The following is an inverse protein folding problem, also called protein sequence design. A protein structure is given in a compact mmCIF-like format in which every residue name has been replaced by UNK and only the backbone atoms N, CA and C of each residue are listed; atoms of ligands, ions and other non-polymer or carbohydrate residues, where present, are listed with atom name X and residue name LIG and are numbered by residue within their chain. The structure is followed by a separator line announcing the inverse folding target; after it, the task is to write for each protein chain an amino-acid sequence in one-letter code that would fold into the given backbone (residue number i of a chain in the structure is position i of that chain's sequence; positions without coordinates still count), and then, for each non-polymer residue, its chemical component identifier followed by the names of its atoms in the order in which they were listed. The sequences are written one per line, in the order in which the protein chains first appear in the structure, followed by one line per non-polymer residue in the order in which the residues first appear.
data_IF_879173022935
#
_entry.id   IF_879173022935
#
_cell.length_a   1.000
_cell.length_b   1.000
_cell.length_c   1.000
_cell.angle_alpha   90.00
_cell.angle_beta   90.00
_cell.angle_gamma   90.00
#
_symmetry.space_group_name_H-M   'P 1'
#
loop_
_entity.id
_entity.type
_entity.pdbx_description
1 polymer ?
#
# COMPACT_ATOMS: atom_id res chain seq x y z
N UNK A 1 -22.75 -14.97 3.46
CA UNK A 1 -22.55 -14.06 4.06
C UNK A 1 -20.85 -13.36 3.39
N UNK A 2 -20.86 -12.05 2.64
CA UNK A 2 -20.31 -11.37 1.85
C UNK A 2 -18.77 -10.71 2.74
N UNK A 3 -17.61 -11.68 3.11
CA UNK A 3 -16.85 -10.79 3.23
C UNK A 3 -16.13 -10.06 2.88
N UNK A 4 -16.44 -9.17 1.76
CA UNK A 4 -15.81 -8.39 0.21
C UNK A 4 -16.03 -7.07 1.25
N UNK A 5 -17.17 -7.15 1.91
CA UNK A 5 -17.39 -5.84 2.23
C UNK A 5 -16.84 -5.53 3.82
N UNK A 6 -16.47 -6.52 4.66
CA UNK A 6 -15.82 -6.23 5.83
C UNK A 6 -14.27 -6.07 5.13
N UNK A 7 -13.76 -7.03 4.44
CA UNK A 7 -12.36 -6.30 4.25
C UNK A 7 -12.47 -5.02 3.36
N UNK A 8 -13.11 -4.42 2.47
CA UNK A 8 -12.82 -3.69 2.10
C UNK A 8 -13.03 -2.30 3.48
N UNK A 9 -13.71 -2.46 4.62
CA UNK A 9 -14.31 -1.80 5.20
C UNK A 9 -12.79 -1.79 6.51
N UNK A 10 -11.76 -2.65 6.54
CA UNK A 10 -10.79 -3.09 7.25
C UNK A 10 -9.52 -1.73 6.35
N UNK A 11 -9.90 -2.07 5.10
CA UNK A 11 -8.97 -0.75 4.54
C UNK A 11 -9.47 0.26 4.18
N UNK A 12 -10.50 0.65 4.03
CA UNK A 12 -11.04 2.27 4.73
C UNK A 12 -10.99 3.00 5.70
N UNK A 13 -10.94 2.37 6.94
CA UNK A 13 -10.76 2.50 7.86
C UNK A 13 -9.54 2.77 9.06
N UNK A 14 -8.38 2.21 8.25
CA UNK A 14 -7.13 2.24 8.20
C UNK A 14 -6.79 3.96 8.28
N UNK A 15 -5.85 4.08 9.01
CA UNK A 15 -5.25 5.71 9.05
C UNK A 15 -4.33 5.55 8.52
N UNK A 16 -3.56 4.56 8.06
CA UNK A 16 -1.83 4.33 7.18
C UNK A 16 -3.08 4.41 5.45
N UNK A 17 -2.23 5.17 4.38
CA UNK A 17 -2.44 5.45 2.87
C UNK A 17 -2.31 3.92 2.84
N UNK A 18 -3.37 3.20 2.07
CA UNK A 18 -3.13 2.28 0.94
C UNK A 18 -3.24 2.33 -0.10
N UNK A 19 -2.50 2.21 -0.53
CA UNK A 19 -2.55 2.31 -2.18
C UNK A 19 -2.34 0.63 -3.08
N UNK A 20 -3.61 -0.16 -3.71
CA UNK A 20 -3.34 -1.51 -4.00
C UNK A 20 -3.26 -1.25 -5.88
N UNK A 21 -2.10 -1.96 -6.52
CA UNK A 21 -1.51 -1.41 -7.62
C UNK A 21 -1.96 -3.32 -8.07
N UNK A 22 -1.81 -3.42 -9.40
CA UNK A 22 -1.93 -4.86 -10.17
C UNK A 22 -0.56 -5.09 -10.72
N UNK A 23 -0.39 -5.89 -11.84
CA UNK A 23 0.53 -6.47 -12.01
C UNK A 23 1.08 -5.44 -13.21
N UNK A 24 0.26 -4.46 -13.91
CA UNK A 24 0.44 -3.69 -14.36
C UNK A 24 0.92 -2.46 -14.10
N UNK A 25 1.19 -2.23 -12.75
CA UNK A 25 1.38 -1.06 -12.17
C UNK A 25 0.04 0.15 -11.97
N UNK A 26 -0.76 -0.47 -12.13
CA UNK A 26 -2.18 0.44 -12.41
C UNK A 26 -2.99 0.44 -11.21
N UNK A 27 -2.75 1.85 -10.59
CA UNK A 27 -3.87 1.67 -9.17
C UNK A 27 -4.77 1.43 -9.38
N UNK A 28 -5.25 0.03 -8.44
CA UNK A 28 -6.69 -0.31 -8.47
C UNK A 28 -8.08 0.28 -7.68
N UNK A 29 -7.02 0.91 -6.24
CA UNK A 29 -7.76 1.03 -4.96
C UNK A 29 -7.11 2.27 -4.21
N UNK A 30 -7.23 3.06 -3.65
CA UNK A 30 -6.82 3.85 -2.52
C UNK A 30 -7.82 3.73 -1.40
N UNK A 31 -7.54 3.85 -0.40
CA UNK A 31 -8.40 4.35 0.77
C UNK A 31 -8.70 5.91 1.19
N UNK A 32 -9.34 5.97 2.01
CA UNK A 32 -9.56 7.34 2.19
C UNK A 32 -8.46 8.53 2.75
N UNK A 33 -7.10 7.17 3.61
CA UNK A 33 -5.99 7.87 3.48
C UNK A 33 -5.27 8.21 3.09
N UNK A 34 -5.30 7.70 2.26
CA UNK A 34 -4.29 7.57 0.67
C UNK A 34 -4.60 8.96 -0.27
N UNK A 35 -6.22 8.88 -0.29
CA UNK A 35 -6.34 10.41 -1.16
C UNK A 35 -5.70 11.33 -0.32
N UNK A 36 -6.36 11.61 0.99
CA UNK A 36 -5.62 13.01 1.10
C UNK A 36 -4.28 12.74 1.45
N UNK A 37 -3.42 11.88 1.92
CA UNK A 37 -2.20 12.06 1.59
C UNK A 37 -1.92 12.21 0.57
N UNK A 38 -2.21 11.63 -0.92
CA UNK A 38 -1.66 12.48 -2.12
C UNK A 38 -2.47 13.60 -2.83
N UNK A 39 -3.46 14.18 -2.37
CA UNK A 39 -4.25 14.60 -2.25
C UNK A 39 -3.75 16.21 -3.60
N UNK A 40 -2.39 16.55 -3.20
CA UNK A 40 -2.05 17.62 -4.23
C UNK A 40 -1.47 16.75 -5.73
N UNK A 41 -2.07 15.68 -5.85
CA UNK A 41 -1.64 14.78 -6.97
C UNK A 41 -2.97 14.08 -7.16
N UNK A 42 -3.40 15.14 -8.72
CA UNK A 42 -4.98 14.88 -9.30
C UNK A 42 -6.20 14.66 -8.25
N UNK A 43 -6.34 15.70 -7.44
CA UNK A 43 -6.99 16.13 -6.40
C UNK A 43 -7.10 14.51 -5.65
N UNK A 44 -6.10 13.80 -5.84
CA UNK A 44 -5.95 12.84 -4.44
C UNK A 44 -6.63 11.46 -5.24
N UNK A 45 -7.39 11.56 -6.42
CA UNK A 45 -7.98 10.37 -6.72
C UNK A 45 -6.89 9.82 -8.24
N UNK A 46 -6.01 8.90 -7.83
CA UNK A 46 -5.34 8.47 -8.93
C UNK A 46 -5.49 7.15 -9.41
N UNK A 47 -6.65 6.40 -8.88
CA UNK A 47 -7.52 5.18 -9.48
C UNK A 47 -7.48 5.28 -10.93
N UNK A 48 -6.81 4.16 -11.60
CA UNK A 48 -6.96 3.82 -13.25
C UNK A 48 -5.69 4.29 -14.01
N UNK A 49 -4.38 5.36 -12.60
CA UNK A 49 -3.56 5.56 -13.24
C UNK A 49 -2.00 4.75 -13.09
N UNK A 50 -1.19 4.37 -13.83
CA UNK A 50 0.36 4.31 -12.98
C UNK A 50 1.08 4.33 -12.36
N UNK A 51 0.68 3.74 -10.96
CA UNK A 51 1.68 4.36 -9.81
C UNK A 51 3.40 4.88 -10.44
N UNK A 52 3.59 4.35 -11.18
CA UNK A 52 5.08 4.62 -11.85
C UNK A 52 5.08 6.45 -12.56
N UNK A 53 4.26 6.55 -12.84
CA UNK A 53 3.64 8.60 -13.15
C UNK A 53 4.38 8.87 -12.26
N UNK A 54 3.69 8.11 -11.01
CA UNK A 54 4.09 9.17 -9.51
C UNK A 54 5.35 9.19 -8.74
N UNK A 55 6.44 8.57 -9.39
CA UNK A 55 7.27 8.33 -9.00
C UNK A 55 8.88 8.66 -9.70
N UNK A 56 9.81 9.28 -9.39
CA UNK A 56 11.30 9.24 -10.22
C UNK A 56 11.63 7.51 -10.20
N UNK A 57 12.81 7.49 -11.53
CA UNK A 57 12.88 6.27 -12.55
C UNK A 57 13.73 5.72 -11.28
N UNK A 58 14.69 5.82 -10.43
CA UNK A 58 15.09 5.46 -9.50
C UNK A 58 14.41 4.47 -8.64
N UNK A 59 13.17 4.98 -8.18
CA UNK A 59 12.38 4.55 -7.28
C UNK A 59 11.16 3.22 -8.20
N UNK A 60 11.28 3.48 -9.36
CA UNK A 60 10.30 2.97 -10.41
C UNK A 60 10.99 1.27 -10.78
N UNK A 61 12.60 1.62 -10.63
CA UNK A 61 12.85 0.70 -11.16
C UNK A 61 13.23 -0.46 -9.73
N UNK A 62 13.23 0.42 -8.40
CA UNK A 62 13.37 -0.44 -7.03
C UNK A 62 11.73 -1.56 -6.73
N UNK A 63 10.50 -0.81 -7.52
CA UNK A 63 9.33 -1.40 -7.42
C UNK A 63 9.45 -2.39 -8.38
N UNK A 64 9.68 -2.37 -9.82
CA UNK A 64 9.96 -3.57 -10.78
C UNK A 64 10.82 -4.66 -9.92
N UNK A 65 12.08 -4.42 -9.75
CA UNK A 65 12.73 -5.34 -9.17
C UNK A 65 12.05 -5.93 -8.02
N UNK A 66 11.49 -5.20 -7.23
CA UNK A 66 10.61 -5.50 -5.90
C UNK A 66 9.31 -7.22 -6.65
N UNK A 67 8.83 -6.17 -7.43
CA UNK A 67 7.68 -7.50 -8.10
C UNK A 67 8.36 -8.21 -8.83
N UNK A 68 9.55 -8.44 -9.28
CA UNK A 68 10.35 -9.54 -10.27
C UNK A 68 10.39 -10.76 -8.85
N UNK A 69 10.81 -10.35 -8.10
CA UNK A 69 11.30 -10.38 -6.99
C UNK A 69 9.80 -12.10 -6.21
N UNK A 70 9.17 -11.10 -6.03
CA UNK A 70 7.81 -11.69 -5.86
C UNK A 70 7.41 -13.00 -6.68
N UNK A 71 7.85 -12.46 -8.11
CA UNK A 71 7.49 -13.30 -8.74
C UNK A 71 8.38 -14.65 -9.22
N UNK A 72 9.45 -14.75 -7.85
CA UNK A 72 10.01 -16.20 -8.02
C UNK A 72 9.67 -17.23 -7.52
N UNK A 73 9.00 -16.71 -5.78
CA UNK A 73 8.69 -17.51 -5.14
C UNK A 73 7.42 -16.87 -4.66
N UNK A 74 6.58 -18.34 -4.50
CA UNK A 74 5.70 -17.91 -3.65
C UNK A 74 5.46 -17.90 -2.18
N UNK A 75 6.80 -17.70 -1.78
CA UNK A 75 7.52 -17.42 0.12
C UNK A 75 7.81 -16.16 -0.22
N UNK A 76 8.22 -15.66 -1.79
CA UNK A 76 8.35 -13.97 -1.26
C UNK A 76 7.16 -13.00 -1.13
N UNK A 77 6.70 -12.50 -0.17
CA UNK A 77 5.93 -11.96 0.24
C UNK A 77 5.70 -10.66 0.55
N UNK A 78 6.61 -10.11 0.93
CA UNK A 78 7.00 -8.96 2.19
C UNK A 78 8.58 -8.50 1.98
N UNK A 79 8.72 -7.39 1.72
CA UNK A 79 10.18 -7.07 1.98
C UNK A 79 10.16 -5.65 2.29
N UNK A 80 10.86 -5.14 3.64
CA UNK A 80 11.40 -3.84 3.57
C UNK A 80 11.82 -2.88 2.42
N UNK A 81 11.61 -1.88 2.15
CA UNK A 81 11.78 -0.87 1.10
C UNK A 81 12.56 -0.04 1.54
N UNK A 82 12.37 1.16 2.19
CA UNK A 82 12.75 2.61 2.63
C UNK A 82 12.39 2.66 3.94
N UNK A 83 12.99 3.81 4.62
CA UNK A 83 12.46 4.45 6.12
C UNK A 83 12.37 6.03 5.58
N UNK A 84 10.90 6.54 6.02
CA UNK A 84 10.95 7.96 5.96
C UNK A 84 11.48 8.80 7.07
N UNK A 85 12.23 9.72 7.52
CA UNK A 85 12.79 10.51 8.18
C UNK A 85 11.86 11.15 9.04
N UNK A 86 10.94 11.59 7.92
CA UNK A 86 10.05 12.94 7.81
C UNK A 86 8.94 12.79 9.34
N UNK A 87 8.51 11.44 8.56
CA UNK A 87 7.27 10.94 9.29
C UNK A 87 7.73 9.49 10.51
N UNK A 88 8.98 9.21 10.64
CA UNK A 88 9.18 7.93 11.22
C UNK A 88 8.86 6.79 10.96
N UNK A 89 9.03 6.26 9.60
CA UNK A 89 7.80 5.38 9.16
C UNK A 89 8.80 4.82 8.48
N UNK A 90 8.47 3.29 8.71
CA UNK A 90 8.93 2.08 7.79
C UNK A 90 8.01 2.02 6.67
N UNK A 91 8.41 1.61 5.54
CA UNK A 91 8.01 1.19 4.33
C UNK A 91 7.96 -0.03 3.76
N UNK A 92 6.96 -1.28 3.45
CA UNK A 92 7.33 -2.21 3.27
C UNK A 92 6.36 -2.66 1.72
N UNK A 93 7.04 -3.07 0.80
CA UNK A 93 6.33 -3.48 -0.41
C UNK A 93 5.83 -4.96 -0.09
N UNK A 94 4.49 -5.40 -0.46
CA UNK A 94 3.69 -6.56 0.18
C UNK A 94 2.93 -6.74 -1.16
N UNK A 95 2.82 -8.26 -1.55
CA UNK A 95 2.98 -9.47 -2.22
C UNK A 95 1.15 -9.16 -2.36
N UNK A 96 0.61 -9.63 -3.37
CA UNK A 96 -1.13 -9.72 -3.55
C UNK A 96 -1.43 -10.64 -4.17
N UNK A 97 -1.87 -12.16 -3.55
CA UNK A 97 -1.80 -13.20 -3.78
C UNK A 97 -3.08 -13.99 -4.33
N UNK A 98 -3.74 -14.67 -5.07
CA UNK A 98 -5.15 -15.22 -5.25
C UNK A 98 -5.17 -16.43 -4.34
N UNK A 99 -5.82 -16.87 -3.99
CA UNK A 99 -6.37 -18.00 -3.78
C UNK A 99 -5.38 -19.43 -3.42
N UNK A 100 -4.66 -19.90 -5.37
CA UNK A 100 -3.83 -20.16 -5.80
C UNK A 100 -2.91 -20.26 -5.62
N UNK A 101 -2.18 -18.70 -4.52
CA UNK A 101 -0.78 -18.32 -4.64
C UNK A 101 -0.16 -17.67 -5.75
N UNK A 102 -1.18 -17.10 -6.96
CA UNK A 102 -0.98 -16.76 -7.83
C UNK A 102 -0.67 -14.76 -7.68
N UNK A 103 0.68 -14.76 -8.03
CA UNK A 103 0.67 -13.12 -7.95
C UNK A 103 -0.40 -12.04 -8.87
N UNK A 104 -0.97 -11.32 -8.12
CA UNK A 104 -1.83 -10.31 -8.78
C UNK A 104 -1.56 -8.65 -9.01
N UNK A 105 -0.68 -8.76 -8.31
CA UNK A 105 -0.68 -6.97 -7.37
C UNK A 105 0.78 -7.18 -6.20
N UNK A 106 0.44 -5.59 -5.91
CA UNK A 106 1.12 -5.49 -4.66
C UNK A 106 0.44 -4.21 -3.92
N UNK A 107 1.31 -3.66 -2.45
CA UNK A 107 1.03 -2.73 -1.99
C UNK A 107 1.77 -1.87 -1.85
N UNK A 108 1.86 -0.71 -0.82
CA UNK A 108 3.28 -0.06 0.08
C UNK A 108 2.59 -0.10 1.36
N UNK A 109 2.93 -1.06 2.45
CA UNK A 109 2.80 -0.91 3.35
C UNK A 109 3.59 0.23 4.76
N UNK A 110 2.56 1.10 5.02
CA UNK A 110 3.49 1.77 5.70
C UNK A 110 3.32 1.60 7.52
N UNK A 111 4.42 1.23 7.86
CA UNK A 111 4.22 1.44 9.25
C UNK A 111 4.66 2.37 10.26
N UNK A 112 3.97 3.31 11.11
CA UNK A 112 4.53 4.54 11.84
C UNK A 112 5.61 4.57 13.11
N UNK A 113 6.05 4.69 13.68
CA UNK A 113 7.00 4.25 14.59
C UNK A 113 6.90 5.36 16.02
N UNK A 114 6.10 6.49 15.54
CA UNK A 114 5.97 7.51 16.80
C UNK A 114 4.75 6.78 17.61
N UNK A 115 4.61 7.41 18.79
CA UNK A 115 3.99 6.99 19.95
C UNK A 115 2.84 7.24 19.59
N UNK A 116 1.09 6.27 19.91
CA UNK A 116 0.49 6.54 19.46
C UNK A 116 -0.02 8.22 19.94
N UNK A 117 -0.75 8.87 19.80
CA UNK A 117 -1.51 10.21 20.11
C UNK A 117 -2.99 10.35 20.26
N UNK A 118 -3.00 9.59 19.70
CA UNK A 118 -4.75 9.05 20.10
C UNK A 118 -5.18 8.51 21.64
N UNK A 119 -5.86 9.42 22.46
CA UNK A 119 -6.22 9.28 23.90
C UNK A 119 -6.97 7.95 23.26
N UNK A 120 -6.02 7.44 24.51
CA UNK A 120 -6.53 6.08 25.24
C UNK A 120 -8.42 5.41 25.42
N UNK A 121 -8.02 4.46 25.06
CA UNK A 121 -10.06 4.46 25.68
C UNK A 121 -10.17 4.44 26.97
N UNK A 122 -11.58 5.25 27.36
CA UNK A 122 -12.46 5.43 28.95
C UNK A 122 -13.26 6.25 28.51
N UNK A 123 -14.53 4.84 28.03
CA UNK A 123 -15.73 4.88 28.40
C UNK A 123 -16.14 4.44 29.33
N UNK A 124 -16.79 5.04 30.14
CA UNK A 124 -17.61 5.44 31.73
C UNK A 124 -18.58 4.39 31.54
#
# INVERSE_FOLDING_TARGET
MNLNVYFKSVLEQDTAAVVLCNLEHEIIYMNPAAKTRYAKHSGGNLVGKSLLNCHNPKSNEKIEKVVEWFGKSKDNNIIYTSFNPKENMDVYMVALRDDGGNLIGYYEKHEYRNNETMKKYDFK
#
